data_IF_157289760826
#
_entry.id   IF_157289760826
#
_cell.length_a   1.000
_cell.length_b   1.000
_cell.length_c   1.000
_cell.angle_alpha   90.00
_cell.angle_beta   90.00
_cell.angle_gamma   90.00
#
_symmetry.space_group_name_H-M   'P 1'
#
loop_
_entity.id
_entity.type
_entity.pdbx_description
1 polymer ?
#
# COMPACT_ATOMS: atom_id res chain seq x y z
N UNK A 1 -12.42 0.33 -50.71
CA UNK A 1 -11.02 0.05 -49.82
C UNK A 1 -11.21 0.58 -48.78
N UNK A 2 -11.89 -0.06 -47.17
CA UNK A 2 -12.24 0.63 -45.96
C UNK A 2 -10.76 0.59 -45.03
N UNK A 3 -10.36 1.96 -44.70
CA UNK A 3 -9.48 2.21 -43.34
C UNK A 3 -9.61 1.77 -42.65
N UNK A 4 -9.07 0.97 -42.16
CA UNK A 4 -9.12 0.67 -40.33
C UNK A 4 -9.38 1.98 -39.68
N UNK A 5 -10.19 1.74 -38.30
CA UNK A 5 -10.31 2.62 -37.58
C UNK A 5 -9.39 2.31 -36.83
N UNK A 6 -8.29 3.11 -35.78
CA UNK A 6 -7.14 2.55 -34.63
C UNK A 6 -8.14 2.73 -33.40
N UNK A 7 -8.26 1.44 -32.75
CA UNK A 7 -8.39 1.06 -31.58
C UNK A 7 -7.77 2.53 -30.40
N UNK A 8 -8.30 3.09 -29.54
CA UNK A 8 -7.51 3.89 -28.51
C UNK A 8 -6.72 3.28 -27.93
N UNK A 9 -5.33 3.36 -28.10
CA UNK A 9 -4.44 2.57 -26.88
C UNK A 9 -4.95 2.64 -25.80
N UNK A 10 -5.00 1.89 -25.21
CA UNK A 10 -4.81 2.09 -23.45
C UNK A 10 -3.91 3.52 -22.65
N UNK A 11 -4.36 4.54 -22.11
CA UNK A 11 -3.34 5.20 -21.87
C UNK A 11 -2.74 4.82 -20.51
N UNK A 12 -0.98 4.29 -20.71
CA UNK A 12 -0.73 3.88 -20.15
C UNK A 12 -0.06 4.87 -19.44
N UNK A 13 -0.29 5.05 -18.19
CA UNK A 13 -0.16 6.30 -17.38
C UNK A 13 0.85 5.46 -16.27
N UNK A 14 2.32 5.72 -17.06
CA UNK A 14 3.54 5.51 -16.27
C UNK A 14 3.28 5.67 -14.70
N UNK A 15 3.82 4.59 -14.27
CA UNK A 15 3.14 4.80 -12.84
C UNK A 15 4.64 5.50 -11.97
N UNK A 16 4.26 7.11 -12.08
CA UNK A 16 5.38 8.00 -11.24
C UNK A 16 5.23 7.43 -9.63
N UNK A 17 5.96 6.06 -9.30
CA UNK A 17 5.73 6.07 -8.02
C UNK A 17 7.15 6.98 -7.37
N UNK A 18 7.14 7.67 -6.94
CA UNK A 18 8.37 8.56 -6.29
C UNK A 18 8.32 7.26 -5.27
N UNK A 19 10.01 7.58 -4.64
CA UNK A 19 10.23 6.87 -3.05
C UNK A 19 9.53 7.31 -1.98
N UNK A 20 8.50 7.75 -2.31
CA UNK A 20 7.35 7.69 -1.02
C UNK A 20 7.33 6.52 -0.69
N UNK A 21 7.29 6.13 1.39
CA UNK A 21 6.85 4.94 1.60
C UNK A 21 5.41 4.91 1.44
N UNK A 22 4.48 3.49 1.75
CA UNK A 22 3.32 2.88 2.09
C UNK A 22 2.69 4.40 2.58
N UNK A 23 1.81 4.48 2.05
CA UNK A 23 0.51 5.26 2.57
C UNK A 23 1.15 6.62 2.07
N UNK A 24 1.68 7.01 1.41
CA UNK A 24 2.28 8.53 0.93
C UNK A 24 0.83 9.22 0.46
N UNK A 25 -0.06 8.68 0.48
CA UNK A 25 -1.32 9.88 -0.01
C UNK A 25 -1.63 10.41 1.11
N UNK A 26 -1.66 9.21 2.46
CA UNK A 26 -2.33 9.99 4.10
C UNK A 26 -1.22 10.92 4.30
N UNK A 27 0.52 11.03 4.05
CA UNK A 27 1.44 11.48 4.83
C UNK A 27 1.27 12.39 3.84
N UNK A 28 1.01 12.65 2.32
CA UNK A 28 1.12 14.03 2.11
C UNK A 28 0.03 15.08 2.26
N UNK A 29 -1.17 14.11 2.80
CA UNK A 29 -2.37 15.40 3.11
C UNK A 29 -2.10 15.83 4.57
N UNK A 30 -1.56 15.18 5.51
CA UNK A 30 -0.98 15.16 6.59
C UNK A 30 -0.26 16.57 7.03
N UNK A 31 0.80 16.41 5.92
CA UNK A 31 1.74 17.60 5.89
C UNK A 31 1.40 18.97 4.94
N UNK A 32 0.24 18.88 4.34
CA UNK A 32 -0.64 20.13 3.41
C UNK A 32 -1.15 20.31 4.77
N UNK A 33 -1.74 20.08 5.83
CA UNK A 33 -2.21 20.66 6.75
C UNK A 33 -1.61 20.65 7.88
N UNK A 34 -0.02 21.16 7.78
CA UNK A 34 0.92 21.12 9.13
C UNK A 34 0.74 20.07 9.80
N UNK A 35 -0.05 18.64 9.73
CA UNK A 35 0.21 17.82 10.66
C UNK A 35 1.85 17.07 10.54
N UNK A 36 2.05 17.01 11.51
CA UNK A 36 3.43 15.80 11.71
C UNK A 36 3.43 14.70 11.76
N UNK A 37 3.91 14.04 10.55
CA UNK A 37 3.82 12.52 11.28
C UNK A 37 4.28 11.65 12.15
N UNK A 38 4.49 12.71 13.20
CA UNK A 38 4.66 11.66 14.22
C UNK A 38 3.28 11.20 15.26
N UNK A 39 2.64 12.66 14.80
CA UNK A 39 1.79 12.82 15.95
C UNK A 39 1.03 11.76 15.65
N UNK A 40 0.95 11.87 13.77
CA UNK A 40 -0.16 10.04 13.25
C UNK A 40 0.09 9.22 13.96
N UNK A 41 1.41 8.73 13.86
CA UNK A 41 2.10 7.46 14.63
C UNK A 41 1.71 7.20 15.92
N UNK A 42 1.57 8.28 16.82
CA UNK A 42 0.86 8.17 18.23
C UNK A 42 -0.44 8.35 18.40
N UNK A 43 -0.73 8.70 17.42
CA UNK A 43 -2.46 8.30 17.05
C UNK A 43 -2.66 6.79 16.77
N UNK A 44 -2.02 6.60 15.78
CA UNK A 44 -2.20 4.97 15.35
C UNK A 44 -1.52 3.97 16.34
N UNK A 45 -0.81 4.33 17.11
CA UNK A 45 0.10 3.22 18.16
C UNK A 45 -1.51 3.09 19.43
N UNK A 46 -2.13 4.56 19.60
CA UNK A 46 -2.84 4.10 21.12
C UNK A 46 -4.47 3.90 20.14
N UNK A 47 -4.70 3.46 19.00
CA UNK A 47 -6.14 3.04 18.58
C UNK A 47 -5.93 1.20 18.55
N UNK A 48 -7.40 0.85 18.76
CA UNK A 48 -7.19 -0.60 18.15
C UNK A 48 -6.69 -0.89 16.70
N UNK A 49 -5.97 -2.05 16.71
CA UNK A 49 -5.25 -2.24 15.57
C UNK A 49 -6.00 -3.24 14.56
N UNK A 50 -7.20 -3.57 15.19
CA UNK A 50 -8.06 -4.84 14.63
C UNK A 50 -6.90 -6.25 14.81
N UNK A 51 -7.75 -7.65 14.92
CA UNK A 51 -7.46 -8.59 15.38
C UNK A 51 -5.97 -8.79 15.12
N UNK A 52 -5.76 -9.06 13.21
CA UNK A 52 -4.60 -9.39 12.76
C UNK A 52 -3.22 -9.02 13.19
N UNK A 53 -3.45 -7.43 13.09
CA UNK A 53 -2.17 -6.90 13.32
C UNK A 53 -2.20 -6.81 14.72
N UNK A 54 -3.01 -6.79 15.72
CA UNK A 54 -3.09 -6.72 16.70
C UNK A 54 -1.77 -8.15 17.35
N UNK A 55 -2.22 -9.36 16.85
CA UNK A 55 -1.61 -10.80 16.90
C UNK A 55 -0.23 -10.89 16.69
N UNK A 56 -0.12 -9.85 15.54
CA UNK A 56 1.49 -9.63 14.92
C UNK A 56 2.00 -8.79 16.20
N UNK A 57 1.90 -7.70 16.33
CA UNK A 57 2.32 -7.10 17.28
C UNK A 57 2.45 -7.09 18.78
N UNK A 58 1.54 -8.34 18.99
CA UNK A 58 1.61 -9.18 20.19
C UNK A 58 2.57 -10.28 20.59
N UNK A 59 2.80 -10.84 19.24
CA UNK A 59 4.18 -11.69 18.93
C UNK A 59 5.22 -11.05 18.59
N UNK A 60 5.26 -10.03 18.20
CA UNK A 60 6.45 -9.19 18.12
C UNK A 60 7.52 -8.64 19.51
N UNK A 61 6.35 -8.15 20.29
CA UNK A 61 6.25 -7.84 21.47
C UNK A 61 7.08 -9.21 22.56
N UNK A 62 6.17 -10.11 22.69
CA UNK A 62 7.09 -10.93 23.12
C UNK A 62 8.19 -11.57 22.64
N UNK A 63 8.81 -11.60 20.92
CA UNK A 63 9.79 -12.09 21.13
C UNK A 63 11.13 -11.23 21.46
N UNK A 64 10.40 -9.87 21.07
CA UNK A 64 11.84 -8.96 21.69
C UNK A 64 11.91 -8.56 23.35
N UNK A 65 10.44 -8.83 23.84
CA UNK A 65 10.94 -8.47 25.55
C UNK A 65 11.89 -9.39 25.91
N UNK A 66 11.97 -10.37 25.67
CA UNK A 66 13.25 -11.39 25.94
C UNK A 66 14.67 -10.98 25.65
N UNK A 67 14.58 -10.20 24.55
CA UNK A 67 16.03 -9.19 23.96
C UNK A 67 16.17 -8.15 24.68
N UNK A 68 15.86 -7.69 25.27
CA UNK A 68 15.86 -6.28 26.58
C UNK A 68 16.91 -6.59 27.38
N UNK A 69 18.24 -6.83 27.30
CA UNK A 69 19.07 -7.48 28.32
C UNK A 69 19.51 -6.10 29.35
N UNK A 70 19.19 -6.00 30.49
CA UNK A 70 19.40 -4.81 31.35
C UNK A 70 20.81 -4.89 31.57
N UNK A 71 21.99 -6.17 31.36
CA UNK A 71 23.39 -5.71 31.83
C UNK A 71 24.28 -6.92 30.65
N UNK A 72 25.44 -6.48 30.81
CA UNK A 72 26.48 -7.30 29.37
C UNK A 72 26.47 -8.59 29.77
N UNK A 73 26.72 -9.49 30.86
CA UNK A 73 26.88 -10.50 31.61
C UNK A 73 25.73 -11.66 31.03
N UNK A 74 25.00 -11.35 31.55
CA UNK A 74 23.44 -11.60 30.85
C UNK A 74 23.19 -11.92 29.44
N UNK A 75 23.64 -11.14 28.64
CA UNK A 75 23.96 -10.87 27.33
C UNK A 75 24.54 -12.07 26.75
N UNK A 76 26.07 -12.31 27.17
CA UNK A 76 26.67 -13.04 27.07
C UNK A 76 26.90 -14.51 27.49
N UNK A 77 26.01 -14.62 28.24
CA UNK A 77 25.83 -16.24 28.76
C UNK A 77 24.35 -16.99 27.73
N UNK A 78 23.20 -15.57 26.89
CA UNK A 78 22.44 -16.33 26.75
C UNK A 78 23.28 -16.46 24.94
N UNK A 79 24.39 -15.85 24.54
CA UNK A 79 24.39 -15.63 23.34
C UNK A 79 26.01 -17.20 22.70
N UNK A 80 26.26 -17.60 24.14
CA UNK A 80 27.04 -18.73 24.82
C UNK A 80 26.03 -19.63 24.29
N UNK A 81 24.80 -19.96 25.23
CA UNK A 81 24.24 -21.30 25.80
C UNK A 81 23.08 -20.76 24.06
N UNK A 82 23.13 -20.11 23.32
CA UNK A 82 22.32 -19.73 22.04
C UNK A 82 22.99 -20.11 20.72
N UNK A 83 24.24 -20.29 21.15
CA UNK A 83 25.31 -20.26 19.75
C UNK A 83 25.01 -21.58 19.06
N UNK A 84 24.54 -22.70 18.55
CA UNK A 84 23.61 -23.08 17.50
C UNK A 84 22.72 -22.30 17.18
N UNK A 85 22.02 -22.35 17.80
CA UNK A 85 21.00 -21.40 16.98
C UNK A 85 20.94 -20.32 16.36
N UNK A 86 22.07 -19.66 16.26
CA UNK A 86 23.19 -18.15 15.72
C UNK A 86 23.72 -19.14 14.58
N UNK A 87 24.26 -20.07 14.56
CA UNK A 87 25.00 -21.07 13.53
C UNK A 87 23.47 -21.41 12.60
N UNK A 88 22.68 -21.80 12.95
CA UNK A 88 21.53 -22.89 12.35
C UNK A 88 20.66 -21.59 11.85
N UNK A 89 21.12 -20.53 12.00
CA UNK A 89 20.58 -18.97 11.24
C UNK A 89 19.12 -19.12 12.39
N UNK A 90 18.66 -19.69 13.29
CA UNK A 90 17.28 -19.88 13.63
C UNK A 90 17.52 -18.06 14.89
N UNK A 91 18.20 -17.64 15.21
CA UNK A 91 18.42 -17.08 16.06
C UNK A 91 19.42 -15.82 15.10
N UNK A 92 19.27 -14.22 15.21
CA UNK A 92 20.08 -13.15 14.39
C UNK A 92 19.42 -13.41 13.39
N UNK A 93 18.20 -13.53 12.93
CA UNK A 93 17.07 -13.02 11.93
C UNK A 93 16.96 -11.69 12.48
N UNK A 94 16.91 -10.98 11.54
CA UNK A 94 16.35 -9.08 11.42
C UNK A 94 14.99 -9.11 11.94
N UNK A 95 14.44 -9.21 13.43
CA UNK A 95 13.04 -9.19 13.95
C UNK A 95 12.51 -8.08 13.31
N UNK A 96 13.19 -6.74 13.16
CA UNK A 96 12.08 -5.86 12.21
C UNK A 96 11.64 -6.00 10.79
N UNK A 97 12.53 -7.26 10.37
CA UNK A 97 12.54 -7.28 9.07
C UNK A 97 11.63 -8.33 8.72
N UNK A 98 11.07 -9.45 9.66
CA UNK A 98 10.60 -10.69 9.47
C UNK A 98 9.17 -9.64 10.28
N UNK A 99 8.97 -9.26 11.13
CA UNK A 99 7.41 -8.56 11.63
C UNK A 99 6.86 -7.61 10.31
N UNK A 100 7.94 -6.41 9.92
CA UNK A 100 7.56 -5.27 8.52
C UNK A 100 7.00 -6.97 7.44
N UNK A 101 7.21 -7.54 7.39
CA UNK A 101 7.03 -8.91 6.56
C UNK A 101 5.77 -9.41 6.81
N UNK A 102 5.31 -9.39 8.10
CA UNK A 102 4.45 -10.39 8.65
C UNK A 102 2.93 -9.11 8.84
N UNK A 103 3.52 -7.96 8.74
CA UNK A 103 2.29 -6.52 8.91
C UNK A 103 2.36 -6.78 7.12
N UNK A 104 3.20 -6.34 6.06
CA UNK A 104 2.61 -6.53 4.86
C UNK A 104 1.69 -7.63 4.42
N UNK A 105 1.86 -9.06 4.51
CA UNK A 105 1.39 -10.26 4.50
C UNK A 105 0.30 -10.88 4.49
N UNK A 106 0.10 -10.33 5.94
CA UNK A 106 -0.79 -11.01 7.19
C UNK A 106 -1.32 -9.77 7.98
N UNK A 107 -1.26 -8.97 7.86
CA UNK A 107 -1.64 -7.73 8.63
C UNK A 107 -2.16 -6.48 7.80
N UNK A 108 -1.96 -6.11 6.67
CA UNK A 108 -2.14 -5.36 5.88
C UNK A 108 -3.41 -5.09 5.74
N UNK A 109 -4.50 -5.36 5.83
CA UNK A 109 -5.50 -4.72 5.80
C UNK A 109 -5.99 -3.56 7.27
N UNK A 110 -5.60 -4.73 8.08
CA UNK A 110 -5.54 -3.96 9.64
C UNK A 110 -4.84 -2.51 9.55
N UNK A 111 -3.27 -2.95 9.03
CA UNK A 111 -2.87 -1.73 9.29
C UNK A 111 -3.60 -0.47 8.43
N UNK A 112 -3.28 -0.93 7.11
CA UNK A 112 -4.52 0.36 6.25
C UNK A 112 -5.60 0.72 6.77
N UNK A 113 -6.59 0.11 7.74
CA UNK A 113 -7.55 0.84 8.30
C UNK A 113 -6.99 1.48 9.40
N UNK A 114 -6.21 1.12 10.41
CA UNK A 114 -5.66 1.88 11.53
C UNK A 114 -5.01 3.18 10.77
N UNK A 115 -4.00 3.25 9.87
CA UNK A 115 -3.50 4.22 9.29
C UNK A 115 -4.11 5.23 8.92
N UNK A 116 -5.69 5.02 8.12
CA UNK A 116 -6.58 5.80 7.68
C UNK A 116 -7.26 6.32 8.63
N UNK A 117 -7.73 5.35 9.97
CA UNK A 117 -8.58 6.38 11.07
C UNK A 117 -7.81 7.20 11.85
N UNK A 118 -6.16 7.05 11.91
CA UNK A 118 -5.28 7.87 12.76
C UNK A 118 -5.20 9.10 11.45
N UNK A 119 -5.13 8.79 10.71
CA UNK A 119 -4.79 9.97 9.99
C UNK A 119 -6.09 10.92 10.20
N UNK A 120 -7.64 10.66 9.58
CA UNK A 120 -8.92 11.19 9.76
C UNK A 120 -8.61 11.84 11.31
N UNK A 121 -8.17 11.35 12.72
CA UNK A 121 -7.93 11.46 13.86
C UNK A 121 -7.27 13.08 14.20
N UNK A 122 -6.02 12.69 13.31
CA UNK A 122 -4.94 13.89 13.10
C UNK A 122 -5.48 15.28 12.61
N UNK A 123 -6.18 15.14 11.35
CA UNK A 123 -7.04 16.49 10.31
C UNK A 123 -7.84 16.37 11.38
N UNK A 124 -8.51 15.76 12.44
CA UNK A 124 -9.59 16.70 12.89
C UNK A 124 -8.81 16.87 13.99
N UNK A 125 -7.77 16.68 14.60
CA UNK A 125 -7.00 17.66 15.57
C UNK A 125 -6.66 19.13 15.37
N UNK A 126 -6.15 19.12 13.81
CA UNK A 126 -6.17 20.41 13.14
C UNK A 126 -6.98 20.83 13.03
N UNK A 127 -8.17 20.62 13.52
CA UNK A 127 -9.47 22.00 12.73
C UNK A 127 -10.22 21.23 11.15
N UNK A 128 -9.53 20.74 10.61
CA UNK A 128 -10.04 20.08 8.97
C UNK A 128 -11.39 19.27 9.58
N UNK A 129 -11.88 19.89 8.56
CA UNK A 129 -13.48 18.92 8.42
C UNK A 129 -13.30 17.48 7.87
N UNK A 130 -13.73 16.63 8.61
CA UNK A 130 -13.61 15.41 8.65
C UNK A 130 -14.80 14.85 8.92
N UNK A 131 -15.14 13.88 8.97
CA UNK A 131 -16.58 13.45 9.02
C UNK A 131 -17.82 13.43 7.93
N UNK A 132 -18.57 13.13 8.01
CA UNK A 132 -20.24 13.16 7.47
C UNK A 132 -20.29 12.51 5.99
N UNK A 133 -19.20 12.08 5.89
CA UNK A 133 -19.01 11.65 4.27
C UNK A 133 -18.27 12.97 3.32
N UNK A 134 -17.14 14.00 4.45
CA UNK A 134 -16.90 14.36 3.73
C UNK A 134 -15.74 14.69 2.87
N UNK A 135 -15.25 15.19 1.36
CA UNK A 135 -14.57 14.84 0.53
C UNK A 135 -12.93 14.63 1.28
N UNK A 136 -12.61 15.15 2.29
CA UNK A 136 -11.26 14.21 3.19
C UNK A 136 -10.92 13.40 3.71
N UNK A 137 -12.40 13.08 4.08
CA UNK A 137 -12.80 11.61 4.62
C UNK A 137 -12.75 10.52 3.30
N UNK A 138 -12.93 10.82 1.98
CA UNK A 138 -13.54 9.97 0.80
C UNK A 138 -11.76 9.91 0.41
N UNK A 139 -11.22 10.90 0.51
CA UNK A 139 -9.53 11.06 -0.40
C UNK A 139 -8.73 10.06 0.95
N UNK A 140 -9.22 10.38 2.15
CA UNK A 140 -8.27 9.48 3.32
C UNK A 140 -8.73 7.98 2.81
N UNK A 141 -9.59 7.53 2.97
CA UNK A 141 -9.97 6.03 2.89
C UNK A 141 -9.21 5.87 1.21
N UNK A 142 -10.06 6.05 0.53
CA UNK A 142 -9.45 5.84 -0.96
C UNK A 142 -8.05 6.00 -1.44
N UNK A 143 -7.17 7.06 -0.99
CA UNK A 143 -5.46 6.88 -0.59
C UNK A 143 -5.24 5.65 0.11
N UNK A 144 -5.41 5.44 1.33
CA UNK A 144 -5.61 3.71 2.32
C UNK A 144 -5.35 2.76 1.56
N UNK A 145 -6.64 2.53 0.80
CA UNK A 145 -6.74 1.47 0.73
C UNK A 145 -6.18 1.19 -1.23
N UNK A 146 -5.90 2.17 -1.81
CA UNK A 146 -4.94 2.54 -2.69
C UNK A 146 -3.57 1.92 -2.37
N UNK A 147 -2.67 2.39 -1.68
CA UNK A 147 -1.70 1.60 -0.76
C UNK A 147 -1.87 0.31 -0.57
N UNK A 148 -2.94 -0.10 0.07
CA UNK A 148 -3.66 -1.32 0.25
C UNK A 148 -3.27 -2.55 -0.85
N UNK A 149 -3.90 -2.16 -1.87
CA UNK A 149 -4.17 -2.94 -2.99
C UNK A 149 -2.75 -3.20 -3.84
N UNK A 150 -1.92 -1.80 -3.85
CA UNK A 150 -0.54 -1.75 -4.56
C UNK A 150 0.19 -3.24 -4.08
N UNK A 151 0.08 -3.09 -2.39
CA UNK A 151 0.58 -4.64 -1.81
C UNK A 151 0.02 -5.71 -1.96
N UNK A 152 -1.37 -5.92 -2.08
CA UNK A 152 -2.53 -6.29 -1.75
C UNK A 152 -2.10 -7.86 -2.39
N UNK A 153 -2.10 -9.52 -1.59
CA UNK A 153 -1.71 -10.52 -2.20
C UNK A 153 -0.55 -11.16 -3.09
N UNK A 154 0.26 -10.08 -2.77
CA UNK A 154 1.74 -10.73 -4.04
C UNK A 154 2.65 -11.02 -3.28
N UNK A 155 2.32 -12.25 -2.05
CA UNK A 155 3.43 -13.27 -1.20
C UNK A 155 2.92 -14.21 -1.64
N UNK A 156 1.54 -14.06 -2.21
CA UNK A 156 0.97 -15.73 -2.28
C UNK A 156 1.45 -16.86 -3.35
N UNK A 157 0.81 -17.70 -3.37
CA UNK A 157 1.77 -18.72 -4.47
C UNK A 157 0.54 -18.55 -5.99
N UNK A 158 -0.35 -18.41 -5.64
CA UNK A 158 -1.12 -17.83 -6.84
C UNK A 158 -1.88 -16.64 -6.60
N UNK A 159 -0.95 -15.35 -6.75
CA UNK A 159 -1.63 -13.90 -6.83
C UNK A 159 -2.47 -13.69 -7.29
N UNK A 160 -3.74 -12.61 -7.62
CA UNK A 160 -4.79 -12.81 -8.17
C UNK A 160 -4.52 -12.02 -9.30
N UNK A 161 -4.85 -11.69 -10.84
CA UNK A 161 -4.02 -10.81 -11.98
C UNK A 161 -4.16 -9.56 -11.53
N UNK A 162 -5.66 -9.16 -11.45
CA UNK A 162 -6.09 -8.02 -11.67
C UNK A 162 -6.87 -7.83 -10.42
N UNK A 163 -6.59 -6.70 -9.05
CA UNK A 163 -7.55 -6.35 -8.14
C UNK A 163 -7.95 -4.82 -8.79
N UNK A 164 -9.23 -4.43 -8.42
CA UNK A 164 -10.07 -3.34 -8.63
C UNK A 164 -10.37 -2.24 -7.37
N UNK A 165 -10.30 -1.09 -7.66
CA UNK A 165 -10.79 -0.09 -7.07
C UNK A 165 -11.42 0.61 -8.15
N UNK A 166 -12.59 1.65 -7.46
CA UNK A 166 -13.30 3.02 -7.76
C UNK A 166 -12.28 4.01 -7.62
N UNK A 167 -12.30 4.73 -8.82
CA UNK A 167 -11.65 5.92 -8.97
C UNK A 167 -12.05 7.30 -8.49
N UNK A 168 -12.82 7.43 -7.07
CA UNK A 168 -13.05 9.23 -7.40
C UNK A 168 -12.25 10.50 -7.14
N UNK A 169 -10.78 10.24 -6.73
CA UNK A 169 -9.69 11.23 -7.42
C UNK A 169 -8.78 10.77 -8.19
N UNK A 170 -7.69 11.77 -8.84
CA UNK A 170 -6.55 11.64 -8.89
C UNK A 170 -5.08 11.61 -8.10
N UNK A 171 -5.36 10.25 -7.29
CA UNK A 171 -4.57 10.36 -6.76
C UNK A 171 -2.73 10.56 -7.67
N UNK A 172 -2.38 9.88 -8.46
CA UNK A 172 -1.30 10.21 -8.88
C UNK A 172 -1.23 11.91 -9.47
N UNK A 173 -2.14 12.33 -9.29
CA UNK A 173 -1.99 14.02 -10.06
C UNK A 173 -2.07 14.80 -8.40
N UNK A 174 -2.64 14.24 -7.60
CA UNK A 174 -2.65 14.68 -5.75
C UNK A 174 -0.95 14.50 -5.65
N UNK A 175 -0.19 13.35 -6.00
CA UNK A 175 0.85 13.01 -5.18
C UNK A 175 1.75 13.96 -6.07
N UNK A 176 2.04 14.20 -7.46
CA UNK A 176 2.50 15.37 -8.07
C UNK A 176 2.37 16.31 -7.40
N UNK A 177 1.48 16.94 -7.38
CA UNK A 177 1.56 18.31 -6.92
C UNK A 177 1.85 18.49 -5.37
N UNK A 178 1.69 17.74 -5.17
CA UNK A 178 2.30 17.63 -3.25
C UNK A 178 3.27 17.61 -3.21
N UNK A 179 4.37 16.75 -4.27
CA UNK A 179 5.40 16.83 -4.72
C UNK A 179 6.11 17.95 -5.10
N UNK A 180 5.85 18.40 -5.71
CA UNK A 180 6.06 20.03 -6.36
C UNK A 180 6.12 21.06 -5.22
N UNK A 181 5.57 20.77 -4.42
CA UNK A 181 5.04 22.04 -3.11
C UNK A 181 3.84 22.94 -3.34
N UNK A 182 2.83 22.24 -4.47
CA UNK A 182 1.86 22.90 -4.30
C UNK A 182 0.94 22.63 -3.52
N UNK A 183 0.01 23.83 -3.37
CA UNK A 183 -1.37 23.72 -2.03
C UNK A 183 -2.52 22.22 -2.82
N UNK A 184 -2.54 21.66 -1.85
CA UNK A 184 -3.02 19.96 -2.09
C UNK A 184 -4.26 19.76 -0.43
N UNK A 185 -4.49 21.12 -0.33
CA UNK A 185 -5.90 21.12 0.73
C UNK A 185 -7.05 20.79 0.62
N UNK A 186 -7.45 21.32 -0.75
CA UNK A 186 -8.56 20.99 -1.74
C UNK A 186 -8.72 19.88 -2.37
N UNK A 187 -9.71 18.70 -1.59
CA UNK A 187 -9.35 17.19 -2.43
C UNK A 187 -10.58 17.64 -3.48
N UNK A 188 -11.31 18.94 -3.70
CA UNK A 188 -12.00 18.76 -5.33
C UNK A 188 -11.50 19.42 -6.12
N UNK A 189 -10.06 19.65 -6.52
CA UNK A 189 -8.94 19.86 -7.46
C UNK A 189 -8.25 18.71 -7.66
N UNK A 190 -9.06 17.18 -7.12
CA UNK A 190 -7.93 16.13 -7.53
C UNK A 190 -8.72 15.13 -7.49
N UNK A 191 -10.36 15.72 -7.06
CA UNK A 191 -11.75 14.92 -7.70
C UNK A 191 -11.44 14.71 -9.69
N UNK A 192 -12.25 13.08 -10.12
CA UNK A 192 -12.32 12.93 -10.98
C UNK A 192 -13.74 13.20 -11.85
N UNK A 193 -13.83 13.69 -12.98
CA UNK A 193 -14.88 14.49 -13.78
C UNK A 193 -16.18 13.27 -13.83
N UNK A 194 -15.38 12.40 -14.24
CA UNK A 194 -16.01 10.25 -14.97
C UNK A 194 -15.19 9.76 -13.99
N UNK A 195 -16.29 8.56 -13.37
CA UNK A 195 -15.90 7.57 -12.50
C UNK A 195 -15.50 6.20 -13.53
N UNK A 196 -13.70 5.92 -13.26
CA UNK A 196 -13.08 4.91 -13.39
C UNK A 196 -13.09 4.21 -12.43
N UNK A 197 -12.23 3.03 -13.20
CA UNK A 197 -11.78 1.96 -12.57
C UNK A 197 -10.27 1.80 -12.15
N UNK A 198 -9.58 1.68 -11.19
CA UNK A 198 -8.21 1.44 -11.08
C UNK A 198 -7.92 0.22 -11.22
N UNK A 199 -7.07 -0.18 -12.15
CA UNK A 199 -6.85 -2.28 -12.09
C UNK A 199 -4.98 -2.16 -11.06
N UNK A 200 -4.88 -3.16 -10.75
CA UNK A 200 -3.72 -3.09 -9.78
C UNK A 200 -3.43 -5.08 -10.48
N UNK A 201 -2.16 -4.80 -11.31
CA UNK A 201 -1.81 -5.95 -11.57
C UNK A 201 -0.52 -6.09 -11.67
N UNK A 202 0.31 -7.03 -11.54
CA UNK A 202 1.41 -7.79 -11.52
C UNK A 202 2.01 -7.55 -12.95
N UNK A 203 2.91 -7.24 -13.28
CA UNK A 203 3.75 -6.90 -14.94
C UNK A 203 3.84 -8.75 -14.99
N UNK A 204 4.37 -9.30 -16.11
CA UNK A 204 5.47 -10.29 -16.18
C UNK A 204 6.64 -10.49 -15.10
N UNK A 205 7.54 -9.07 -15.57
CA UNK A 205 8.60 -8.90 -14.41
C UNK A 205 8.34 -9.84 -13.15
N UNK A 206 7.35 -8.57 -12.54
CA UNK A 206 7.12 -8.96 -10.98
C UNK A 206 6.87 -9.97 -10.98
N UNK A 207 6.10 -11.08 -11.85
CA UNK A 207 5.69 -12.09 -11.74
C UNK A 207 6.75 -12.95 -11.69
N UNK A 208 7.57 -12.92 -12.17
CA UNK A 208 8.74 -13.47 -12.55
C UNK A 208 9.67 -13.71 -11.43
N UNK A 209 9.95 -12.45 -10.78
CA UNK A 209 10.83 -12.04 -9.69
C UNK A 209 10.33 -12.95 -8.46
N UNK A 210 8.70 -12.37 -8.34
CA UNK A 210 7.90 -13.22 -6.67
C UNK A 210 8.17 -14.62 -6.90
N UNK A 211 7.73 -15.22 -7.99
CA UNK A 211 7.85 -16.35 -8.35
C UNK A 211 9.24 -17.23 -7.99
N UNK A 212 10.00 -16.43 -8.39
CA UNK A 212 11.34 -16.64 -8.35
C UNK A 212 12.03 -16.97 -6.62
N UNK A 213 11.73 -16.15 -6.10
CA UNK A 213 11.92 -15.89 -5.07
C UNK A 213 10.66 -16.58 -3.75
N UNK A 214 9.87 -16.75 -4.23
CA UNK A 214 8.77 -18.32 -3.32
C UNK A 214 9.62 -19.21 -3.50
N UNK A 215 10.08 -19.61 -4.63
CA UNK A 215 10.39 -20.60 -4.83
C UNK A 215 11.96 -21.38 -4.44
N UNK A 216 12.66 -20.31 -4.08
CA UNK A 216 14.29 -20.07 -3.45
C UNK A 216 13.86 -20.28 -2.17
N UNK A 217 13.02 -19.35 -1.31
CA UNK A 217 13.15 -18.72 -0.12
C UNK A 217 12.15 -20.00 0.60
N UNK A 218 10.99 -20.09 -0.32
CA UNK A 218 9.17 -20.47 0.58
C UNK A 218 8.32 -19.54 0.86
N UNK A 219 7.34 -20.06 1.11
CA UNK A 219 5.89 -19.06 1.54
C UNK A 219 5.92 -18.55 2.47
N UNK A 220 6.53 -19.45 3.89
CA UNK A 220 6.52 -19.38 5.01
C UNK A 220 6.63 -17.60 5.61
N UNK A 221 6.14 -17.26 7.02
CA UNK A 221 6.43 -15.84 6.78
C UNK A 221 8.12 -15.15 7.42
N UNK A 222 8.77 -15.86 7.94
CA UNK A 222 10.17 -15.92 7.80
C UNK A 222 10.80 -16.14 6.47
N UNK A 223 10.42 -17.12 5.53
CA UNK A 223 10.87 -16.85 4.24
C UNK A 223 11.04 -15.56 3.67
N UNK A 224 9.73 -15.16 3.46
CA UNK A 224 9.48 -14.19 3.16
C UNK A 224 9.91 -12.64 3.64
N UNK A 225 10.39 -13.06 4.61
CA UNK A 225 11.17 -12.05 5.78
C UNK A 225 12.51 -11.71 4.82
N UNK A 226 13.06 -12.79 4.75
CA UNK A 226 14.65 -12.88 3.72
C UNK A 226 13.84 -12.93 2.54
N UNK A 227 12.96 -12.51 1.49
CA UNK A 227 12.80 -12.16 0.84
C UNK A 227 12.80 -10.47 0.72
N UNK A 228 12.31 -9.98 1.17
CA UNK A 228 12.12 -8.54 1.42
C UNK A 228 13.91 -7.80 1.39
N UNK A 229 14.74 -8.45 2.44
CA UNK A 229 16.34 -7.94 2.65
C UNK A 229 16.62 -8.13 1.45
N UNK A 230 16.16 -8.90 0.41
CA UNK A 230 17.06 -8.92 -0.85
C UNK A 230 16.37 -8.24 -1.74
N UNK A 231 14.78 -8.07 -1.99
CA UNK A 231 14.14 -6.92 -2.71
C UNK A 231 13.54 -6.00 -2.48
N UNK A 232 13.69 -5.09 -3.25
CA UNK A 232 13.34 -3.75 -3.13
C UNK A 232 11.93 -3.72 -3.24
N UNK A 233 10.64 -3.59 -2.52
CA UNK A 233 9.95 -3.62 -2.20
C UNK A 233 8.73 -2.61 -3.27
N UNK A 234 9.33 -1.43 -3.63
CA UNK A 234 9.07 -0.86 -4.77
C UNK A 234 8.72 -1.88 -6.12
N UNK A 235 9.86 -2.73 -6.56
CA UNK A 235 9.69 -3.50 -7.53
C UNK A 235 8.62 -4.09 -7.94
N UNK A 236 8.29 -4.81 -6.59
CA UNK A 236 7.07 -5.91 -6.22
C UNK A 236 5.80 -5.44 -6.12
N UNK A 237 5.70 -3.67 -6.20
CA UNK A 237 4.33 -3.41 -6.24
C UNK A 237 3.43 -3.20 -7.35
N UNK A 238 2.14 -3.59 -7.29
CA UNK A 238 1.09 -3.88 -8.40
C UNK A 238 1.31 -2.47 -9.16
N UNK A 239 1.73 -2.94 -10.81
CA UNK A 239 1.19 -1.78 -11.39
C UNK A 239 0.04 -0.83 -11.48
N UNK A 240 -0.47 0.07 -11.58
CA UNK A 240 -1.74 0.72 -11.85
C UNK A 240 -2.28 0.98 -12.57
N UNK A 241 -3.16 1.08 -13.13
CA UNK A 241 -3.39 1.39 -14.83
C UNK A 241 -5.12 1.22 -14.65
N UNK A 242 -6.00 2.62 -15.90
CA UNK A 242 -6.82 2.90 -15.30
C UNK A 242 -7.77 2.46 -16.50
N UNK A 243 -9.11 1.95 -15.92
CA UNK A 243 -9.77 1.16 -17.37
C UNK A 243 -11.24 2.10 -17.06
N UNK A 244 -11.66 2.02 -18.48
CA UNK A 244 -13.66 3.09 -18.31
C UNK A 244 -14.10 1.64 -17.81
N UNK A 245 -15.13 2.12 -16.88
CA UNK A 245 -16.14 1.37 -16.05
C UNK A 245 -17.03 0.52 -17.50
N UNK A 246 -17.20 -0.62 -16.83
CA UNK A 246 -17.37 -1.98 -17.92
C UNK A 246 -18.94 -1.30 -17.84
N UNK A 247 -19.78 -0.88 -19.08
CA UNK A 247 -20.90 -0.50 -18.76
C UNK A 247 -21.47 0.63 -19.64
N UNK A 248 -20.41 1.39 -20.21
CA UNK A 248 -20.98 2.45 -21.10
C UNK A 248 -20.71 1.90 -22.66
N UNK A 249 -21.89 1.10 -22.78
CA UNK A 249 -21.48 1.17 -24.58
C UNK A 249 -21.71 2.48 -25.28
N UNK A 250 -20.95 2.17 -26.25
CA UNK A 250 -20.80 2.88 -27.33
C UNK A 250 -22.29 3.01 -27.73
N UNK A 251 -22.74 4.66 -27.63
CA UNK A 251 -24.37 4.38 -28.23
C UNK A 251 -23.96 4.49 -29.57
N UNK A 252 -25.09 3.37 -29.86
CA UNK A 252 -25.01 3.24 -31.11
C UNK A 252 -25.13 4.33 -32.59
N UNK A 253 -24.06 3.94 -33.04
CA UNK A 253 -23.77 4.88 -34.27
C UNK A 253 -24.96 5.51 -34.98
N UNK A 254 -25.57 6.43 -35.10
CA UNK A 254 -27.35 6.92 -35.50
C UNK A 254 -26.70 6.65 -36.69
N UNK A 255 -28.05 5.60 -37.59
CA UNK A 255 -28.18 5.48 -39.14
C UNK A 255 -28.67 7.00 -39.59
N UNK A 256 -27.71 7.18 -40.28
CA UNK A 256 -28.60 8.08 -41.17
C UNK A 256 -29.18 7.92 -42.20
N UNK A 257 -30.62 7.85 -42.59
CA UNK A 257 -31.10 7.34 -43.41
C UNK A 257 -30.80 8.53 -44.68
N UNK A 258 -31.08 7.98 -45.88
CA UNK A 258 -30.84 8.80 -46.87
C UNK A 258 -31.91 9.03 -47.31
N UNK A 259 -31.91 11.01 -47.59
CA UNK A 259 -32.77 11.12 -47.64
C UNK A 259 -33.36 11.66 -49.55
N UNK A 260 -34.83 11.25 -50.22
CA UNK A 260 -34.47 11.01 -51.04
C UNK A 260 -34.33 12.25 -52.06
#
# INVERSE_FOLDING_TARGET
MTRPVPLPAPAVVAPAHPNGGIFAVLLALLRAHGVSPMRWLELARAMDHGPTLSAVLKEFEAETGDHLWNDRAALLTHAIDETDQYVEGRLGNNLLYTYRTRILSEALGDTADVAARACLAALREAGVGVGGGSLIEALVREGAEYHRLMLSEIFRVDPPEVLCQTARFNLNRFLAAARNREDVRDPRRFRRVEEGVREFVLTPAQQHTLSTYLRQFGTTPWRVGRLLTKVRLRDVFRHVRMSAVPGTDPAPAGTEAPTP
#
